data_IF_135031723418
#
_entry.id   IF_135031723418
#
_cell.length_a   1.000
_cell.length_b   1.000
_cell.length_c   1.000
_cell.angle_alpha   90.00
_cell.angle_beta   90.00
_cell.angle_gamma   90.00
#
_symmetry.space_group_name_H-M   'P 1'
#
loop_
_entity.id
_entity.type
_entity.pdbx_description
1 polymer ?
#
# COMPACT_ATOMS: atom_id res chain seq x y z
N UNK A 1 -49.30 -1.31 -46.26
CA UNK A 1 -48.23 -0.62 -45.36
C UNK A 1 -47.61 -1.77 -44.15
N UNK A 2 -46.66 -2.06 -44.65
CA UNK A 2 -46.11 -3.47 -44.23
C UNK A 2 -45.15 -2.73 -42.37
N UNK A 3 -45.22 -3.80 -41.66
CA UNK A 3 -44.56 -3.31 -40.42
C UNK A 3 -42.89 -3.07 -39.81
N UNK A 4 -42.38 -2.56 -38.86
CA UNK A 4 -41.01 -2.79 -39.22
C UNK A 4 -40.56 -4.31 -38.79
N UNK A 5 -39.35 -4.60 -39.47
CA UNK A 5 -38.66 -5.66 -38.91
C UNK A 5 -37.66 -5.55 -37.74
N UNK A 6 -37.97 -6.38 -37.13
CA UNK A 6 -37.63 -6.73 -34.98
C UNK A 6 -35.61 -6.60 -35.95
N UNK A 7 -34.93 -6.24 -35.16
CA UNK A 7 -33.55 -6.54 -35.23
C UNK A 7 -33.36 -7.74 -33.93
N UNK A 8 -31.96 -8.52 -34.25
CA UNK A 8 -31.65 -9.76 -33.56
C UNK A 8 -30.99 -8.62 -32.26
N UNK A 9 -31.19 -9.42 -31.13
CA UNK A 9 -30.99 -9.10 -30.04
C UNK A 9 -29.19 -10.13 -29.84
N UNK A 10 -28.05 -9.28 -30.13
CA UNK A 10 -26.83 -10.05 -30.47
C UNK A 10 -27.19 -10.18 -28.45
N UNK A 11 -27.09 -11.17 -28.48
CA UNK A 11 -26.53 -12.52 -26.93
C UNK A 11 -25.03 -12.16 -26.87
N UNK A 12 -24.32 -11.02 -26.18
CA UNK A 12 -22.80 -11.51 -26.07
C UNK A 12 -22.65 -12.53 -24.74
N UNK A 13 -22.72 -13.18 -25.72
CA UNK A 13 -22.13 -14.99 -25.03
C UNK A 13 -20.63 -14.81 -24.08
N UNK A 14 -20.44 -13.65 -23.40
CA UNK A 14 -19.29 -13.95 -22.57
C UNK A 14 -18.96 -15.16 -21.84
N UNK A 15 -17.85 -15.89 -22.63
CA UNK A 15 -18.01 -17.26 -21.54
C UNK A 15 -16.81 -16.40 -20.38
N UNK A 16 -17.33 -17.12 -19.32
CA UNK A 16 -16.84 -16.47 -18.02
C UNK A 16 -16.19 -17.67 -18.05
N UNK A 17 -14.63 -16.65 -17.58
CA UNK A 17 -12.86 -17.25 -17.82
C UNK A 17 -13.09 -17.99 -16.37
N UNK A 18 -12.54 -19.22 -16.28
CA UNK A 18 -12.41 -20.09 -15.75
C UNK A 18 -10.68 -19.63 -14.88
N UNK A 19 -10.56 -19.85 -13.83
CA UNK A 19 -9.06 -19.57 -12.79
C UNK A 19 -8.99 -20.76 -12.10
N UNK A 20 -7.99 -21.52 -12.76
CA UNK A 20 -7.28 -22.65 -11.86
C UNK A 20 -6.50 -22.76 -11.30
N UNK A 21 -6.20 -22.88 -10.18
CA UNK A 21 -5.02 -22.41 -9.35
C UNK A 21 -4.01 -24.13 -9.18
N UNK A 22 -2.59 -23.75 -10.11
CA UNK A 22 -2.03 -24.74 -10.51
C UNK A 22 -0.80 -25.06 -9.33
N UNK A 23 -0.60 -24.55 -8.77
CA UNK A 23 0.23 -24.36 -7.84
C UNK A 23 -0.45 -23.63 -6.85
N UNK A 24 0.26 -24.07 -5.24
CA UNK A 24 0.26 -22.76 -3.69
C UNK A 24 1.83 -23.17 -3.45
N UNK A 25 2.32 -22.47 -2.90
CA UNK A 25 3.15 -22.34 -2.23
C UNK A 25 3.41 -22.70 -0.88
N UNK A 26 3.67 -24.39 -0.44
CA UNK A 26 3.26 -24.05 0.91
C UNK A 26 4.51 -23.13 1.86
N UNK A 27 3.77 -22.31 3.30
CA UNK A 27 4.20 -21.81 4.25
C UNK A 27 3.57 -22.26 5.49
N UNK A 28 4.39 -23.65 6.29
CA UNK A 28 4.19 -23.83 7.23
C UNK A 28 3.78 -23.04 8.41
N UNK A 29 2.71 -23.11 9.02
CA UNK A 29 2.41 -22.88 10.50
C UNK A 29 2.11 -20.69 9.80
N UNK A 30 1.65 -20.52 8.38
CA UNK A 30 0.92 -19.59 8.11
C UNK A 30 -1.26 -20.00 8.07
N UNK A 31 -1.46 -19.28 8.56
CA UNK A 31 -3.07 -19.10 8.24
C UNK A 31 -3.08 -17.69 7.41
N UNK A 32 -3.92 -17.40 6.17
CA UNK A 32 -4.34 -16.66 6.10
C UNK A 32 -5.36 -15.89 6.57
N UNK A 33 -6.25 -16.78 7.28
CA UNK A 33 -7.58 -15.99 8.33
C UNK A 33 -6.58 -15.63 8.93
N UNK A 34 -5.58 -15.69 9.57
CA UNK A 34 -5.25 -14.63 10.77
C UNK A 34 -4.81 -13.35 10.63
N UNK A 35 -4.59 -12.86 9.36
CA UNK A 35 -4.10 -11.43 8.81
C UNK A 35 -5.06 -10.88 8.17
N UNK A 36 -5.26 -9.38 8.56
CA UNK A 36 -6.19 -8.72 7.36
C UNK A 36 -5.12 -7.84 6.61
N UNK A 37 -5.36 -7.73 5.23
CA UNK A 37 -4.60 -6.78 4.58
C UNK A 37 -6.08 -5.44 3.95
N UNK A 38 -5.56 -4.74 3.96
CA UNK A 38 -6.43 -3.61 3.90
C UNK A 38 -5.68 -2.29 3.28
N UNK A 39 -6.38 -1.75 2.13
CA UNK A 39 -6.18 -0.27 1.45
C UNK A 39 -6.68 0.62 2.24
N UNK A 40 -5.98 1.75 2.60
CA UNK A 40 -6.38 3.00 3.01
C UNK A 40 -6.11 4.34 2.54
N UNK A 41 -6.55 5.14 2.87
CA UNK A 41 -6.19 6.67 2.32
C UNK A 41 -5.62 7.70 3.16
N UNK A 42 -3.89 8.32 3.33
CA UNK A 42 -4.04 9.01 3.83
C UNK A 42 -3.55 10.31 3.29
N UNK A 43 -4.74 11.40 3.97
CA UNK A 43 -4.68 12.70 3.16
C UNK A 43 -3.11 13.41 3.92
N UNK A 44 -2.70 14.05 2.68
CA UNK A 44 -1.08 14.46 2.47
C UNK A 44 -0.96 15.68 3.15
N UNK A 45 -0.30 16.72 3.66
CA UNK A 45 -0.41 18.01 3.94
C UNK A 45 -0.51 19.08 3.62
N UNK A 46 -0.43 18.23 1.98
CA UNK A 46 -0.56 19.54 1.06
C UNK A 46 -2.49 19.68 0.92
N UNK A 47 -3.16 19.06 1.98
CA UNK A 47 -4.73 19.14 1.45
C UNK A 47 -5.80 18.81 0.81
N UNK A 48 -4.95 17.87 0.15
CA UNK A 48 -5.41 17.62 -1.42
C UNK A 48 -5.34 16.35 -2.05
N UNK A 49 -3.48 15.82 -1.82
CA UNK A 49 -3.16 14.35 -2.55
C UNK A 49 -4.03 13.30 -1.54
N UNK A 50 -4.36 12.15 -1.89
CA UNK A 50 -4.27 11.04 -0.91
C UNK A 50 -3.46 9.88 -1.34
N UNK A 51 -2.57 9.96 -0.22
CA UNK A 51 -1.87 8.86 -0.30
C UNK A 51 -2.36 7.72 -0.22
N UNK A 52 -2.12 6.62 -1.17
CA UNK A 52 -2.29 4.93 -0.66
C UNK A 52 -1.69 4.19 0.11
N UNK A 53 -1.86 3.66 1.29
CA UNK A 53 -1.20 2.52 2.39
C UNK A 53 -1.84 1.47 2.27
N UNK A 54 -0.95 0.35 2.14
CA UNK A 54 -1.73 -1.17 2.63
C UNK A 54 -1.29 -1.02 3.62
N UNK A 55 -2.17 -1.54 4.44
CA UNK A 55 -2.03 -1.90 6.07
C UNK A 55 -2.03 -3.63 5.66
N UNK A 56 -1.15 -4.20 6.48
CA UNK A 56 -1.43 -5.65 7.13
C UNK A 56 -0.99 -6.14 8.57
N UNK A 57 -1.84 -6.74 9.05
CA UNK A 57 -1.95 -6.68 10.58
C UNK A 57 -2.88 -7.97 10.90
N UNK A 58 -2.14 -8.88 12.22
CA UNK A 58 -3.12 -9.72 12.44
C UNK A 58 -4.86 -9.29 13.16
N UNK A 59 -5.51 -10.04 12.69
CA UNK A 59 -6.73 -9.77 12.77
C UNK A 59 -7.45 -9.80 14.26
N UNK A 60 -6.34 -9.55 15.04
CA UNK A 60 -6.96 -9.03 16.37
C UNK A 60 -6.54 -7.81 16.85
N UNK A 61 -5.21 -7.15 16.04
CA UNK A 61 -4.99 -5.82 15.92
C UNK A 61 -6.10 -4.70 16.17
N UNK A 62 -5.84 -3.84 16.99
CA UNK A 62 -7.24 -2.80 16.80
C UNK A 62 -6.47 -1.68 16.59
N UNK A 63 -6.53 -0.07 16.21
CA UNK A 63 -6.32 0.87 16.25
C UNK A 63 -6.61 1.43 17.52
N UNK A 64 -5.79 0.71 18.53
CA UNK A 64 -6.04 1.54 20.09
C UNK A 64 -4.32 1.82 20.98
N UNK A 65 -3.82 2.18 19.65
CA UNK A 65 -2.91 2.84 20.28
C UNK A 65 -1.34 1.44 21.03
N UNK A 66 -1.94 0.59 21.34
CA UNK A 66 -0.34 -0.45 21.81
C UNK A 66 0.46 -1.33 20.94
N UNK A 67 0.12 -0.99 19.39
CA UNK A 67 0.96 -1.99 18.86
C UNK A 67 2.50 -1.30 18.71
N UNK A 68 3.24 -1.58 17.86
CA UNK A 68 4.18 -1.19 17.13
C UNK A 68 4.49 -1.39 15.70
N UNK A 69 4.79 -0.22 14.81
CA UNK A 69 4.62 -0.02 13.72
C UNK A 69 6.06 -0.51 12.57
N UNK A 70 5.49 -0.78 11.39
CA UNK A 70 6.90 -0.67 10.66
C UNK A 70 6.70 -0.55 9.47
N UNK A 71 7.11 0.87 8.96
CA UNK A 71 6.98 1.45 7.87
C UNK A 71 8.11 1.15 6.54
N UNK A 72 7.56 0.73 5.20
CA UNK A 72 8.22 0.72 4.49
C UNK A 72 7.80 1.79 3.12
N UNK A 73 8.76 2.43 2.21
CA UNK A 73 8.67 2.77 1.23
C UNK A 73 9.77 3.34 -0.04
N UNK A 74 9.49 3.49 -1.58
CA UNK A 74 9.68 3.60 -2.31
C UNK A 74 10.13 4.85 -2.73
N UNK A 75 8.86 5.38 -3.57
CA UNK A 75 8.88 6.35 -4.21
C UNK A 75 9.84 6.64 -5.56
N UNK A 76 10.34 6.16 -5.83
CA UNK A 76 11.04 6.69 -7.21
C UNK A 76 11.05 5.58 -8.29
N UNK A 77 11.45 5.97 -9.37
CA UNK A 77 11.01 5.78 -10.73
C UNK A 77 10.13 4.72 -11.11
N UNK A 78 9.26 5.61 -11.02
CA UNK A 78 7.73 5.21 -11.84
C UNK A 78 7.18 3.51 -11.11
N UNK A 79 8.43 3.18 -10.11
CA UNK A 79 8.41 1.55 -9.82
C UNK A 79 7.32 2.08 -8.31
N UNK A 80 5.64 0.53 -8.58
CA UNK A 80 5.08 0.37 -7.81
C UNK A 80 5.54 -0.74 -6.30
N UNK A 81 5.65 -0.69 -5.77
CA UNK A 81 5.81 -1.34 -4.30
C UNK A 81 4.46 -2.08 -3.89
N UNK A 82 4.17 -3.19 -4.49
CA UNK A 82 3.09 -4.15 -4.30
C UNK A 82 3.66 -5.15 -3.16
N UNK A 83 2.48 -5.40 -2.13
CA UNK A 83 2.40 -6.05 -1.19
C UNK A 83 2.56 -7.39 -2.03
N UNK A 84 3.70 -7.82 -1.76
CA UNK A 84 4.62 -9.71 -2.04
C UNK A 84 3.96 -10.18 -0.74
N UNK A 85 4.39 -11.73 -0.95
CA UNK A 85 4.29 -12.70 0.21
C UNK A 85 5.15 -13.33 0.53
N UNK A 86 6.12 -12.95 2.08
CA UNK A 86 7.12 -13.28 2.42
C UNK A 86 7.29 -13.71 3.54
N UNK A 87 7.39 -14.92 3.70
CA UNK A 87 7.60 -15.91 4.48
C UNK A 87 8.78 -15.54 5.94
N UNK A 88 9.41 -14.17 5.66
CA UNK A 88 10.31 -14.14 6.34
C UNK A 88 9.55 -12.91 7.31
N UNK A 89 8.71 -12.32 6.81
CA UNK A 89 7.63 -11.22 7.75
C UNK A 89 7.04 -11.73 8.50
N UNK A 90 6.55 -13.41 8.63
CA UNK A 90 5.59 -13.86 9.15
C UNK A 90 5.52 -13.76 10.74
N UNK A 91 6.88 -13.84 11.55
CA UNK A 91 6.98 -13.75 12.50
C UNK A 91 6.64 -12.61 13.14
N UNK A 92 7.06 -11.44 12.36
CA UNK A 92 7.06 -10.51 12.42
C UNK A 92 5.51 -9.47 12.55
N UNK A 93 4.75 -10.14 11.55
CA UNK A 93 3.71 -9.61 11.33
C UNK A 93 2.77 -9.96 12.51
N UNK A 94 2.52 -10.76 13.27
CA UNK A 94 2.16 -11.42 14.27
C UNK A 94 2.23 -10.10 15.45
N UNK A 95 2.78 -9.37 15.55
CA UNK A 95 3.68 -8.09 16.64
C UNK A 95 3.37 -7.15 16.15
N UNK A 96 3.22 -6.53 14.83
CA UNK A 96 3.83 -5.85 14.18
C UNK A 96 2.06 -5.46 13.69
N UNK A 97 1.78 -3.50 13.09
CA UNK A 97 0.93 -3.29 11.93
C UNK A 97 2.16 -2.70 11.04
N UNK A 98 2.28 -3.83 9.89
CA UNK A 98 2.99 -3.02 8.46
C UNK A 98 2.24 -2.10 7.50
N UNK A 99 2.71 -1.51 7.21
CA UNK A 99 2.53 -0.17 6.14
C UNK A 99 3.39 -0.02 4.86
N UNK A 100 3.11 -0.57 3.97
CA UNK A 100 3.33 -0.18 2.95
C UNK A 100 3.38 1.17 2.58
N UNK A 101 3.76 2.51 2.54
CA UNK A 101 3.54 3.64 2.19
C UNK A 101 3.47 4.32 0.40
N UNK A 102 2.66 4.11 0.05
CA UNK A 102 2.72 4.33 -1.56
C UNK A 102 2.90 5.84 -2.33
N UNK A 103 4.02 5.90 -1.75
CA UNK A 103 4.29 7.51 -1.60
C UNK A 103 4.52 8.39 -3.31
N UNK A 104 4.26 9.62 -3.24
CA UNK A 104 4.63 10.02 -4.67
C UNK A 104 5.93 9.97 -5.20
N UNK A 105 6.09 10.22 -6.54
CA UNK A 105 7.33 9.12 -7.32
C UNK A 105 7.42 7.73 -7.48
N UNK A 106 6.38 6.92 -6.91
CA UNK A 106 6.27 5.91 -7.76
C UNK A 106 5.17 5.78 -8.59
N UNK A 107 4.80 4.50 -8.81
CA UNK A 107 4.02 4.30 -10.70
C UNK A 107 2.58 3.97 -10.17
N UNK A 108 2.20 3.91 -8.64
CA UNK A 108 0.80 3.04 -7.84
C UNK A 108 -0.23 3.97 -8.73
N UNK A 109 -0.11 5.06 -8.93
CA UNK A 109 -1.75 6.13 -8.99
C UNK A 109 -0.93 6.35 -10.86
N UNK A 110 0.23 5.69 -11.40
CA UNK A 110 0.08 6.10 -12.31
C UNK A 110 1.17 7.47 -12.93
N UNK A 111 1.68 7.50 -14.14
CA UNK A 111 2.46 8.90 -14.42
C UNK A 111 2.85 9.84 -13.61
N UNK A 112 1.35 10.34 -13.55
CA UNK A 112 1.37 11.87 -12.78
C UNK A 112 2.21 11.46 -11.37
N UNK A 113 1.37 10.37 -10.66
CA UNK A 113 2.18 10.28 -9.80
C UNK A 113 3.86 10.06 -9.90
N UNK A 114 4.46 9.03 -10.01
CA UNK A 114 5.77 9.61 -10.69
C UNK A 114 6.00 10.63 -10.23
N UNK A 115 5.89 12.05 -11.95
CA UNK A 115 5.72 12.95 -12.19
C UNK A 115 6.23 14.09 -10.89
N UNK A 116 4.92 13.98 -10.04
CA UNK A 116 4.86 14.94 -9.10
C UNK A 116 5.15 14.22 -7.29
N UNK A 117 6.65 13.31 -8.29
CA UNK A 117 7.82 13.13 -6.79
C UNK A 117 8.96 12.71 -7.61
N UNK A 118 9.65 13.41 -8.33
CA UNK A 118 10.64 13.69 -9.03
C UNK A 118 11.22 15.11 -9.01
N UNK A 119 12.42 14.59 -9.27
CA UNK A 119 13.57 15.74 -9.74
C UNK A 119 12.74 17.17 -8.49
N UNK A 120 12.73 18.20 -8.81
CA UNK A 120 12.40 19.22 -8.25
C UNK A 120 11.28 18.94 -7.31
N UNK A 121 10.94 17.97 -7.45
CA UNK A 121 9.26 18.36 -6.22
C UNK A 121 9.66 17.25 -5.56
N UNK A 122 10.62 16.44 -5.69
CA UNK A 122 10.82 15.03 -4.91
C UNK A 122 10.66 15.11 -3.36
N UNK A 123 10.88 16.70 -2.81
CA UNK A 123 9.92 16.69 -1.27
C UNK A 123 9.06 15.73 -0.93
N UNK A 124 7.75 15.72 -2.10
CA UNK A 124 6.95 15.60 -2.32
C UNK A 124 6.93 13.82 -1.99
N UNK A 125 7.51 13.08 -2.41
CA UNK A 125 8.15 12.36 -1.28
C UNK A 125 8.08 11.82 0.08
N UNK A 126 9.19 12.23 0.63
CA UNK A 126 9.40 12.36 1.46
C UNK A 126 8.35 12.91 2.46
N UNK A 127 7.74 13.99 2.35
CA UNK A 127 6.94 14.26 2.98
C UNK A 127 5.52 13.55 2.94
N UNK A 128 5.04 13.09 2.03
CA UNK A 128 3.78 11.80 1.62
C UNK A 128 4.79 10.87 2.77
N UNK A 129 5.36 10.43 2.88
CA UNK A 129 6.27 9.60 4.06
C UNK A 129 5.99 9.28 5.31
N UNK A 130 6.20 11.26 5.83
CA UNK A 130 6.28 11.30 7.27
C UNK A 130 4.49 11.48 7.54
N UNK A 131 3.51 11.77 6.21
CA UNK A 131 2.11 12.26 6.99
C UNK A 131 1.49 10.62 7.22
N UNK A 132 2.07 9.64 6.38
CA UNK A 132 1.66 7.91 6.66
C UNK A 132 2.13 7.84 7.96
N UNK A 133 3.31 8.11 8.70
CA UNK A 133 3.90 8.09 9.89
C UNK A 133 3.04 8.47 10.61
N UNK A 134 2.64 10.20 10.65
CA UNK A 134 1.81 10.78 11.56
C UNK A 134 0.92 9.80 11.54
N UNK A 135 0.11 9.89 10.48
CA UNK A 135 -1.15 9.31 10.38
C UNK A 135 -1.25 7.83 10.92
N UNK A 136 -0.18 7.27 10.80
CA UNK A 136 -0.37 6.06 11.66
C UNK A 136 -0.50 5.76 13.24
N UNK A 137 0.70 7.16 13.69
CA UNK A 137 0.21 7.00 15.07
C UNK A 137 -0.99 7.84 15.32
N UNK A 138 -1.60 8.65 14.72
CA UNK A 138 -2.49 9.81 15.34
C UNK A 138 -4.30 8.91 15.28
N UNK A 139 -4.01 7.95 14.17
CA UNK A 139 -5.13 6.92 14.10
C UNK A 139 -5.30 6.15 15.02
N UNK A 140 -3.95 5.96 15.97
CA UNK A 140 -3.76 4.81 17.05
C UNK A 140 -3.76 3.13 16.68
N UNK A 141 -2.74 3.47 15.35
CA UNK A 141 -2.40 2.21 14.72
C UNK A 141 -0.94 1.41 15.53
N UNK A 142 -0.37 2.79 15.30
CA UNK A 142 1.01 2.63 16.01
C UNK A 142 1.07 3.60 16.89
N UNK A 143 2.09 3.09 18.39
CA UNK A 143 2.21 3.62 19.64
C UNK A 143 3.57 4.48 18.91
N UNK A 144 3.46 5.79 19.83
CA UNK A 144 4.05 6.67 19.63
C UNK A 144 5.77 6.65 19.91
N UNK A 145 6.66 6.61 19.30
CA UNK A 145 8.17 6.00 19.45
C UNK A 145 8.09 4.58 19.50
N UNK A 146 7.19 3.63 18.64
CA UNK A 146 7.32 2.31 18.10
C UNK A 146 6.99 1.84 16.85
N UNK A 147 7.80 2.86 15.93
CA UNK A 147 7.31 3.18 14.90
C UNK A 147 8.97 3.28 13.58
N UNK A 148 9.27 1.73 12.82
CA UNK A 148 10.43 1.49 12.40
C UNK A 148 9.86 1.93 11.20
N UNK A 149 10.69 2.75 10.56
CA UNK A 149 11.04 3.15 9.00
C UNK A 149 12.14 2.16 7.93
N UNK A 150 11.87 1.96 7.31
CA UNK A 150 12.53 1.00 6.14
C UNK A 150 12.30 1.22 5.07
N UNK A 151 13.68 1.58 4.36
CA UNK A 151 14.14 1.91 2.39
C UNK A 151 15.02 1.39 2.36
N UNK A 152 15.24 0.80 0.52
CA UNK A 152 16.16 -0.02 0.17
C UNK A 152 16.47 0.84 -1.12
N UNK A 153 17.64 1.05 -1.50
CA UNK A 153 17.95 1.51 -2.62
C UNK A 153 18.18 3.00 -2.84
N UNK A 154 16.78 3.70 -3.68
CA UNK A 154 16.44 5.06 -3.41
C UNK A 154 15.25 5.33 -2.17
N UNK A 155 15.33 4.29 -1.97
CA UNK A 155 14.39 4.39 -0.55
C UNK A 155 15.20 4.50 0.86
N UNK A 156 16.43 4.17 0.45
CA UNK A 156 17.01 4.61 1.24
C UNK A 156 17.52 6.13 1.38
N UNK A 157 17.66 7.11 0.01
CA UNK A 157 17.85 8.35 0.17
C UNK A 157 16.19 8.75 0.70
N UNK A 158 15.43 8.12 0.62
CA UNK A 158 13.71 8.61 1.73
C UNK A 158 14.64 8.28 2.83
N UNK A 159 14.94 7.43 3.58
CA UNK A 159 15.17 6.86 4.96
C UNK A 159 16.27 8.46 5.15
N UNK A 160 17.02 8.58 4.24
CA UNK A 160 17.93 9.43 4.76
C UNK A 160 17.60 11.29 4.88
N UNK A 161 16.18 11.49 4.48
CA UNK A 161 15.79 12.55 4.11
C UNK A 161 14.60 12.78 5.19
N UNK A 162 13.61 11.70 5.43
CA UNK A 162 12.73 11.60 6.46
C UNK A 162 13.86 11.45 7.82
N UNK A 163 14.44 11.80 8.21
CA UNK A 163 14.93 11.33 9.76
C UNK A 163 15.97 12.73 9.65
N UNK A 164 15.72 13.33 8.61
CA UNK A 164 16.59 14.86 9.31
C UNK A 164 15.13 16.06 9.14
N UNK A 165 14.01 15.45 8.58
CA UNK A 165 13.27 16.45 8.63
C UNK A 165 12.09 15.75 9.76
N UNK A 166 12.01 15.03 10.35
CA UNK A 166 11.14 14.81 11.49
C UNK A 166 11.52 14.84 12.71
#
# INVERSE_FOLDING_TARGET
TPAPTSSPEGTSDTAALSVRNLRTREAPGWDPAEYVEERVWVLARDGATRIPVTLIHHRDARPDGTHAGWQIGYGSYEVSYDPEFETLRLPILRRVVYAIAHVRGGGEMGRAWYEDGKELVKEHTFTDFIDVADWLVDSGWVTPGRLVAEGRSAGGLLMGAVTNAA
#
